data_IF_800945784958
#
_entry.id   IF_800945784958
#
_cell.length_a   1.000
_cell.length_b   1.000
_cell.length_c   1.000
_cell.angle_alpha   90.00
_cell.angle_beta   90.00
_cell.angle_gamma   90.00
#
_symmetry.space_group_name_H-M   'P 1'
#
loop_
_entity.id
_entity.type
_entity.pdbx_description
1 polymer ?
#
# COMPACT_ATOMS: atom_id res chain seq x y z
N UNK A 1 10.91 27.48 -10.94
CA UNK A 1 10.49 26.41 -10.39
C UNK A 1 11.15 25.35 -9.51
N UNK A 2 11.78 24.61 -8.70
CA UNK A 2 12.45 23.92 -8.37
C UNK A 2 11.81 22.25 -8.06
N UNK A 3 11.37 21.83 -9.12
CA UNK A 3 10.51 20.49 -8.78
C UNK A 3 11.42 19.55 -8.20
N UNK A 4 10.85 19.59 -6.89
CA UNK A 4 11.07 18.08 -6.14
C UNK A 4 11.24 16.81 -6.44
N UNK A 5 12.18 16.52 -6.83
CA UNK A 5 11.87 14.99 -7.48
C UNK A 5 11.76 13.86 -6.90
N UNK A 6 12.72 14.03 -6.17
CA UNK A 6 12.35 12.83 -4.27
C UNK A 6 11.08 12.51 -4.23
N UNK A 7 10.49 13.27 -3.48
CA UNK A 7 9.35 12.65 -3.21
C UNK A 7 8.21 12.20 -4.50
N UNK A 8 8.10 12.63 -5.73
CA UNK A 8 7.77 12.05 -6.92
C UNK A 8 8.03 10.97 -7.33
N UNK A 9 9.22 10.60 -7.27
CA UNK A 9 10.03 9.09 -7.40
C UNK A 9 9.60 7.95 -6.07
N UNK A 10 9.32 8.37 -5.50
CA UNK A 10 9.27 7.60 -3.87
C UNK A 10 7.33 7.51 -4.12
N UNK A 11 6.62 8.35 -4.50
CA UNK A 11 5.28 8.06 -5.18
C UNK A 11 4.96 6.88 -6.37
N UNK A 12 5.69 7.23 -7.41
CA UNK A 12 5.95 6.61 -8.51
C UNK A 12 6.26 5.27 -8.11
N UNK A 13 7.02 4.95 -7.14
CA UNK A 13 7.80 3.67 -6.93
C UNK A 13 7.35 3.01 -6.20
N UNK A 14 6.25 3.50 -5.25
CA UNK A 14 5.26 3.09 -4.33
C UNK A 14 4.19 2.39 -5.18
N UNK A 15 3.76 3.00 -6.27
CA UNK A 15 2.41 2.97 -6.87
C UNK A 15 3.22 1.58 -8.06
N UNK A 16 3.62 1.73 -8.49
CA UNK A 16 4.85 0.58 -9.33
C UNK A 16 4.70 -0.62 -8.46
N UNK A 17 4.98 -0.67 -7.36
CA UNK A 17 5.14 -1.16 -6.59
C UNK A 17 3.72 -2.65 -6.12
N UNK A 18 2.52 -1.64 -5.74
CA UNK A 18 1.56 -1.68 -5.84
C UNK A 18 1.14 -2.60 -7.02
N UNK A 19 0.69 -1.96 -7.95
CA UNK A 19 0.84 -2.86 -9.41
C UNK A 19 1.39 -4.11 -9.53
N UNK A 20 2.95 -4.00 -9.74
CA UNK A 20 3.45 -4.93 -9.64
C UNK A 20 2.62 -6.64 -8.48
N UNK A 21 2.70 -5.89 -7.61
CA UNK A 21 2.46 -6.66 -6.08
C UNK A 21 0.81 -7.36 -6.69
N UNK A 22 0.08 -6.50 -7.47
CA UNK A 22 -1.36 -6.99 -7.57
C UNK A 22 -1.60 -7.83 -8.80
N UNK A 23 -0.30 -7.39 -9.66
CA UNK A 23 -0.38 -8.09 -10.61
C UNK A 23 0.54 -9.72 -10.68
N UNK A 24 1.22 -10.14 -9.52
CA UNK A 24 1.40 -11.17 -9.10
C UNK A 24 1.07 -11.87 -8.04
N UNK A 25 0.08 -11.34 -8.09
CA UNK A 25 -0.80 -11.92 -6.77
C UNK A 25 -0.64 -11.94 -5.63
N UNK A 26 0.42 -10.93 -5.11
CA UNK A 26 1.21 -10.64 -3.95
C UNK A 26 -0.34 -10.03 -2.98
N UNK A 27 -1.26 -9.10 -3.19
CA UNK A 27 -2.36 -9.37 -2.67
C UNK A 27 -2.32 -7.65 -2.48
N UNK A 28 -3.70 -7.17 -2.26
CA UNK A 28 -3.72 -5.93 -2.02
C UNK A 28 -3.47 -5.29 -0.81
N UNK A 29 -3.54 -6.03 0.35
CA UNK A 29 -3.04 -4.97 1.91
C UNK A 29 -1.03 -5.38 1.52
N UNK A 30 -0.78 -5.85 1.06
CA UNK A 30 1.15 -5.84 1.04
C UNK A 30 1.12 -4.48 0.18
N UNK A 31 0.50 -4.36 -1.10
CA UNK A 31 1.02 -3.20 -2.07
C UNK A 31 0.34 -2.06 -1.18
N UNK A 32 -0.59 -2.09 -0.70
CA UNK A 32 -1.21 -0.63 0.12
C UNK A 32 -0.40 -0.64 0.98
N UNK A 33 -0.17 -0.73 2.27
CA UNK A 33 1.42 -0.59 3.17
C UNK A 33 2.43 -0.28 2.77
N UNK A 34 2.99 -1.06 0.93
CA UNK A 34 4.02 -0.08 0.98
C UNK A 34 3.87 0.89 0.24
N UNK A 35 2.84 1.40 -0.44
CA UNK A 35 2.31 2.91 -1.09
C UNK A 35 2.15 3.60 -0.37
N UNK A 36 1.35 3.68 1.21
CA UNK A 36 1.14 4.26 2.50
C UNK A 36 3.07 4.62 2.75
N UNK A 37 3.29 3.39 2.67
CA UNK A 37 5.09 3.53 3.79
C UNK A 37 6.08 4.54 2.51
N UNK A 38 5.66 4.37 1.35
CA UNK A 38 6.49 5.08 0.31
C UNK A 38 6.31 6.84 0.23
N UNK A 39 4.75 6.70 0.27
CA UNK A 39 4.30 8.49 0.46
C UNK A 39 4.63 9.14 1.92
N UNK A 40 4.55 8.21 2.97
CA UNK A 40 5.28 9.06 4.24
C UNK A 40 6.15 9.31 3.87
N UNK A 41 7.41 8.25 3.69
CA UNK A 41 8.75 8.77 3.18
C UNK A 41 8.90 9.92 2.37
N UNK A 42 7.96 10.69 1.24
CA UNK A 42 8.09 11.24 0.19
C UNK A 42 7.74 12.66 0.74
N UNK A 43 6.86 12.34 1.96
CA UNK A 43 6.85 13.53 3.09
C UNK A 43 7.75 14.19 4.34
N UNK A 44 8.40 13.61 3.68
CA UNK A 44 9.67 13.46 4.88
C UNK A 44 9.95 12.61 5.92
N UNK A 45 9.06 12.09 6.16
CA UNK A 45 9.35 10.89 7.97
C UNK A 45 9.70 9.87 7.62
N UNK A 46 11.06 9.55 8.16
CA UNK A 46 12.11 8.32 8.38
C UNK A 46 11.84 7.31 9.27
N UNK A 47 10.18 6.96 9.54
CA UNK A 47 10.15 6.26 10.40
C UNK A 47 9.18 5.19 9.49
N UNK A 48 9.90 4.50 8.56
CA UNK A 48 9.46 3.61 7.43
C UNK A 48 8.80 2.29 8.04
N UNK A 49 9.14 1.60 8.92
CA UNK A 49 9.07 0.34 9.52
C UNK A 49 7.34 0.71 10.25
N UNK A 50 7.83 2.28 11.54
CA UNK A 50 6.29 2.41 11.93
C UNK A 50 5.16 2.81 10.89
N UNK A 51 5.87 3.09 9.50
CA UNK A 51 4.34 3.87 8.80
C UNK A 51 3.87 2.66 7.84
N UNK A 52 4.85 1.45 7.62
CA UNK A 52 4.44 0.54 7.11
C UNK A 52 3.22 -0.43 7.98
N UNK A 53 3.43 -0.22 9.17
CA UNK A 53 3.28 -1.09 10.23
C UNK A 53 1.55 -0.68 9.97
N UNK A 54 1.14 1.18 10.13
CA UNK A 54 -0.17 1.93 10.00
C UNK A 54 -0.52 1.74 9.05
N UNK A 55 0.40 1.15 7.66
CA UNK A 55 -0.50 1.27 6.41
C UNK A 55 -0.91 0.05 6.21
N UNK A 56 -0.32 -1.07 6.80
CA UNK A 56 -0.85 -2.76 6.92
C UNK A 56 -2.12 -2.30 7.50
N UNK A 57 -1.94 -1.52 9.13
CA UNK A 57 -3.52 -1.71 9.93
C UNK A 57 -4.59 -0.88 9.02
N UNK A 58 -4.18 0.25 7.83
CA UNK A 58 -5.49 1.07 7.05
C UNK A 58 -5.53 -0.07 6.35
N UNK A 59 -4.63 -0.85 5.73
CA UNK A 59 -5.22 -1.91 4.53
C UNK A 59 -5.79 -3.10 5.10
N UNK A 60 -5.53 -3.43 5.83
CA UNK A 60 -6.59 -4.19 6.54
C UNK A 60 -8.07 -3.73 6.55
N UNK A 61 -8.17 -2.79 7.74
CA UNK A 61 -9.18 -2.03 7.64
C UNK A 61 -10.27 -1.92 6.44
N UNK A 62 -9.35 -1.40 5.35
CA UNK A 62 -10.14 -0.79 3.64
C UNK A 62 -10.69 -2.06 3.20
N UNK A 63 -10.05 -3.69 2.81
CA UNK A 63 -9.78 -4.67 3.16
C UNK A 63 -11.38 -4.75 3.28
N UNK A 64 -11.61 -5.09 4.46
CA UNK A 64 -12.58 -5.66 5.34
C UNK A 64 -14.02 -4.39 5.18
N UNK A 65 -13.65 -3.49 5.34
CA UNK A 65 -14.65 -2.52 4.73
C UNK A 65 -15.20 -3.10 3.12
N UNK A 66 -14.40 -2.71 2.37
CA UNK A 66 -14.63 -3.55 1.16
C UNK A 66 -15.57 -4.98 0.74
N UNK A 67 -15.05 -5.40 1.72
CA UNK A 67 -15.30 -7.00 1.91
C UNK A 67 -16.52 -7.50 2.26
N UNK A 68 -17.13 -6.66 3.26
CA UNK A 68 -18.09 -6.68 4.28
C UNK A 68 -19.50 -6.05 3.70
N UNK A 69 -18.79 -4.58 3.63
CA UNK A 69 -19.67 -3.62 3.52
C UNK A 69 -20.47 -3.39 1.89
N UNK A 70 -19.55 -3.87 0.83
CA UNK A 70 -19.35 -3.75 -0.63
C UNK A 70 -19.26 -4.95 -1.40
N UNK A 71 -19.52 -5.76 -0.47
CA UNK A 71 -19.09 -7.51 -1.28
C UNK A 71 -18.04 -7.62 -2.12
N UNK A 72 -17.46 -7.09 -2.01
CA UNK A 72 -16.40 -6.50 -3.48
C UNK A 72 -14.93 -7.87 -3.23
N UNK A 73 -15.00 -8.40 -4.06
CA UNK A 73 -13.52 -9.26 -4.13
C UNK A 73 -12.12 -8.67 -4.51
N UNK A 74 -11.67 -7.95 -3.41
CA UNK A 74 -10.18 -7.38 -4.05
C UNK A 74 -9.15 -8.33 -4.28
N UNK A 75 -8.18 -8.34 -5.00
CA UNK A 75 -7.04 -9.05 -5.14
C UNK A 75 -6.44 -9.53 -4.07
N UNK A 76 -6.63 -11.23 -4.00
CA UNK A 76 -6.67 -11.82 -2.84
C UNK A 76 -5.73 -12.32 -3.04
N UNK A 77 -4.49 -11.98 -1.92
CA UNK A 77 -3.21 -12.74 -2.04
C UNK A 77 -2.98 -13.77 -1.11
N UNK A 78 -2.24 -14.32 -0.85
CA UNK A 78 -1.87 -15.70 0.01
C UNK A 78 -2.08 -14.76 1.39
N UNK A 79 -1.76 -13.62 2.57
CA UNK A 79 -2.49 -13.62 3.07
C UNK A 79 -3.97 -13.56 3.36
N UNK A 80 -4.37 -12.82 2.45
CA UNK A 80 -5.93 -12.42 2.59
C UNK A 80 -6.94 -13.80 2.48
N UNK A 81 -5.94 -14.98 1.74
CA UNK A 81 -6.92 -16.76 1.60
C UNK A 81 -6.71 -17.10 2.65
N UNK A 82 -5.66 -16.54 3.90
CA UNK A 82 -5.84 -17.36 5.11
C UNK A 82 -6.82 -16.65 6.15
N UNK A 83 -7.17 -15.56 5.73
CA UNK A 83 -8.19 -14.36 6.40
C UNK A 83 -9.41 -14.82 6.48
#
# INVERSE_FOLDING_TARGET
>A
DSLDWNPIILILGGLACLIILIAIGGGFMIGTALLFATTSAAFGRRAFLTDLLIGAVIAVFVYLLFAKLLTLSLPAGPLERLL
#
